data_IF_329080976985
#
_entry.id   IF_329080976985
#
_cell.length_a   1.000
_cell.length_b   1.000
_cell.length_c   1.000
_cell.angle_alpha   90.00
_cell.angle_beta   90.00
_cell.angle_gamma   90.00
#
_symmetry.space_group_name_H-M   'P 1'
#
loop_
_entity.id
_entity.type
_entity.pdbx_description
1 polymer ?
#
# COMPACT_ATOMS: atom_id res chain seq x y z
N UNK A 1 -5.05 -13.62 12.97
CA UNK A 1 -5.58 -12.96 13.59
C UNK A 1 -5.81 -12.63 14.80
N UNK A 2 -5.05 -12.54 15.67
CA UNK A 2 -4.16 -12.04 16.90
C UNK A 2 -4.08 -10.80 16.81
N UNK A 3 -3.07 -10.67 16.04
CA UNK A 3 -2.97 -8.85 15.66
C UNK A 3 -3.65 -8.15 15.34
N UNK A 4 -4.99 -8.10 14.51
CA UNK A 4 -6.28 -7.55 14.47
C UNK A 4 -7.08 -7.51 15.47
N UNK A 5 -7.23 -8.69 16.48
CA UNK A 5 -7.52 -8.71 17.86
C UNK A 5 -7.17 -7.21 18.65
N UNK A 6 -6.02 -7.09 19.06
CA UNK A 6 -5.29 -6.48 19.52
C UNK A 6 -4.89 -5.03 19.16
N UNK A 7 -4.99 -4.71 17.67
CA UNK A 7 -5.07 -3.45 17.44
C UNK A 7 -6.15 -3.22 16.61
N UNK A 8 -7.51 -3.14 17.10
CA UNK A 8 -8.74 -2.84 15.98
C UNK A 8 -8.47 -1.64 15.28
N UNK A 9 -8.02 -0.67 15.62
CA UNK A 9 -8.11 0.37 14.65
C UNK A 9 -7.10 1.04 13.50
N UNK A 10 -6.16 -0.29 13.84
CA UNK A 10 -4.81 -0.45 12.62
C UNK A 10 -5.38 -1.06 11.00
N UNK A 11 -4.77 -1.30 10.30
CA UNK A 11 -4.48 -2.26 9.48
C UNK A 11 -3.53 -3.12 9.42
N UNK A 12 -3.60 -4.56 9.31
CA UNK A 12 -2.85 -5.57 10.07
C UNK A 12 -2.54 -6.31 8.52
N UNK A 13 -1.26 -6.33 7.96
CA UNK A 13 -0.46 -6.53 7.05
C UNK A 13 0.26 -7.72 6.86
N UNK A 14 0.94 -8.55 6.44
CA UNK A 14 1.87 -9.19 6.57
C UNK A 14 3.14 -9.06 5.66
N UNK A 15 3.17 -8.59 4.54
CA UNK A 15 3.73 -7.69 3.62
C UNK A 15 3.58 -5.98 3.80
N UNK A 16 4.96 -5.27 3.83
CA UNK A 16 4.73 -4.21 3.81
C UNK A 16 6.01 -3.51 3.00
N UNK A 17 6.14 -2.30 2.48
CA UNK A 17 7.17 -1.94 2.39
C UNK A 17 6.99 -0.34 3.02
N UNK A 18 7.96 -0.14 3.24
CA UNK A 18 8.71 1.29 4.17
C UNK A 18 9.22 2.28 3.19
N UNK A 19 8.17 3.57 3.18
CA UNK A 19 8.51 4.61 2.37
C UNK A 19 9.35 5.38 2.85
N UNK A 20 10.23 5.91 2.08
CA UNK A 20 11.18 6.71 1.96
C UNK A 20 11.42 8.17 1.91
N UNK A 21 11.62 8.92 2.30
CA UNK A 21 12.31 10.35 2.56
C UNK A 21 13.34 11.16 1.90
N UNK A 22 13.24 12.29 1.59
CA UNK A 22 14.52 12.96 1.33
C UNK A 22 13.97 14.77 1.15
N UNK A 23 14.38 14.88 2.39
CA UNK A 23 14.26 16.96 2.70
C UNK A 23 12.74 16.87 2.48
N UNK A 24 11.74 15.77 3.65
CA UNK A 24 10.59 15.89 3.71
C UNK A 24 9.13 15.26 2.81
N UNK A 25 9.87 15.16 1.35
CA UNK A 25 9.75 14.91 0.08
C UNK A 25 9.42 13.35 -0.03
N UNK A 26 8.42 12.52 -0.41
CA UNK A 26 8.47 10.75 -0.80
C UNK A 26 9.37 11.09 -2.02
N UNK A 27 10.27 9.66 -1.66
CA UNK A 27 10.94 9.00 -3.14
C UNK A 27 10.18 8.76 -3.61
N UNK A 28 11.05 8.88 -4.59
CA UNK A 28 10.15 7.77 -5.68
C UNK A 28 9.98 6.25 -5.31
N UNK A 29 9.10 4.96 -5.36
CA UNK A 29 8.57 3.75 -5.20
C UNK A 29 9.73 2.61 -5.37
N UNK A 30 10.88 3.25 -6.35
CA UNK A 30 12.13 2.00 -6.55
C UNK A 30 12.72 2.08 -5.23
N UNK A 31 12.57 3.51 -4.86
CA UNK A 31 13.61 3.81 -3.47
C UNK A 31 13.42 3.56 -2.20
N UNK A 32 11.96 2.89 -2.13
CA UNK A 32 11.38 2.38 -1.13
C UNK A 32 11.93 1.01 -0.56
N UNK A 33 12.37 0.80 0.67
CA UNK A 33 12.74 -0.42 1.06
C UNK A 33 11.50 -1.50 1.22
N UNK A 34 11.39 -2.39 -0.13
CA UNK A 34 10.51 -3.18 -0.23
C UNK A 34 10.42 -4.36 0.37
N UNK A 35 9.69 -5.06 0.79
CA UNK A 35 9.60 -6.03 1.53
C UNK A 35 10.46 -6.30 3.12
N UNK A 36 9.94 -4.94 3.76
CA UNK A 36 10.54 -4.60 4.60
C UNK A 36 9.79 -5.73 6.11
N UNK A 37 10.98 -6.07 6.24
CA UNK A 37 11.30 -7.18 7.29
C UNK A 37 11.85 -6.89 8.68
N UNK A 38 12.24 -5.57 9.01
CA UNK A 38 12.63 -5.30 10.52
C UNK A 38 12.04 -4.47 11.23
N UNK A 39 10.75 -4.41 10.64
CA UNK A 39 9.72 -3.18 11.21
C UNK A 39 9.31 -4.04 11.91
N UNK A 40 8.85 -4.24 13.63
CA UNK A 40 7.62 -4.58 14.58
C UNK A 40 6.91 -3.52 15.08
N UNK A 41 5.53 -3.50 14.89
CA UNK A 41 5.00 -2.13 15.38
C UNK A 41 3.94 -1.80 14.39
N UNK A 42 3.51 -0.36 14.98
CA UNK A 42 2.66 -0.04 13.36
C UNK A 42 3.74 1.62 13.52
N UNK A 43 3.23 1.62 12.00
CA UNK A 43 4.13 3.05 11.55
C UNK A 43 3.19 3.38 10.44
N UNK A 44 3.28 4.79 10.36
CA UNK A 44 2.14 5.59 9.61
C UNK A 44 3.52 5.62 7.71
N UNK A 45 4.65 5.35 8.03
CA UNK A 45 5.81 5.21 6.84
C UNK A 45 5.55 4.15 6.68
N UNK A 46 4.72 2.80 6.80
CA UNK A 46 4.66 1.37 6.07
C UNK A 46 3.35 1.88 5.47
N UNK A 47 3.89 0.95 3.50
CA UNK A 47 3.09 0.77 2.61
C UNK A 47 2.57 -0.80 2.78
N UNK A 48 0.84 -0.82 2.81
CA UNK A 48 0.93 -2.18 3.11
C UNK A 48 0.60 -2.73 1.26
N UNK A 49 1.05 -4.20 1.01
CA UNK A 49 0.58 -4.57 0.04
C UNK A 49 -0.21 -5.50 0.01
N UNK A 50 -1.81 -5.57 -0.68
CA UNK A 50 -2.65 -6.00 -0.45
C UNK A 50 -2.55 -7.73 -0.69
N UNK A 51 -2.43 -7.68 -1.78
CA UNK A 51 -2.00 -9.30 -2.13
C UNK A 51 -1.38 -10.55 -1.49
N UNK A 52 -0.83 -9.96 -0.42
CA UNK A 52 -0.19 -10.38 0.03
C UNK A 52 -1.05 -10.81 1.70
N UNK A 53 -1.83 -10.33 1.48
CA UNK A 53 -2.78 -11.03 3.02
C UNK A 53 -2.31 -9.57 4.31
N UNK A 54 -3.51 -8.54 3.67
CA UNK A 54 -4.15 -7.48 4.66
C UNK A 54 -5.23 -7.51 5.12
N UNK A 55 -5.54 -7.33 6.22
CA UNK A 55 -7.00 -6.92 7.20
C UNK A 55 -7.07 -5.64 7.21
N UNK A 56 -7.98 -5.35 6.58
CA UNK A 56 -8.74 -3.76 6.35
C UNK A 56 -9.44 -3.80 7.59
N UNK A 57 -10.02 -2.99 8.30
CA UNK A 57 -11.42 -2.86 8.94
C UNK A 57 -12.25 -1.74 8.18
N UNK A 58 -13.09 -1.75 7.47
CA UNK A 58 -13.89 -1.14 7.12
C UNK A 58 -14.74 -0.03 7.89
N UNK A 59 -14.44 0.10 8.78
CA UNK A 59 -14.99 0.74 10.03
C UNK A 59 -14.31 2.38 10.00
N UNK A 60 -12.70 2.11 9.52
CA UNK A 60 -11.86 2.81 10.14
C UNK A 60 -11.78 3.67 8.64
N UNK A 61 -11.79 3.33 7.62
CA UNK A 61 -11.55 3.62 6.42
C UNK A 61 -12.75 4.88 6.01
N UNK A 62 -11.88 5.61 5.73
CA UNK A 62 -12.95 6.94 4.52
C UNK A 62 -13.83 6.22 3.49
N UNK A 63 -15.24 6.93 3.94
CA UNK A 63 -16.19 6.93 2.46
C UNK A 63 -15.80 6.96 1.07
N UNK A 64 -14.31 7.58 1.44
CA UNK A 64 -13.92 7.65 -0.30
C UNK A 64 -13.30 6.65 -1.05
N UNK A 65 -12.84 6.02 -0.07
CA UNK A 65 -12.44 4.40 -0.62
C UNK A 65 -13.29 3.99 -2.06
N UNK A 66 -14.53 4.12 -1.92
CA UNK A 66 -15.79 3.48 -2.64
C UNK A 66 -15.98 4.31 -4.00
N UNK A 67 -15.30 5.66 -3.92
CA UNK A 67 -15.99 6.45 -5.18
C UNK A 67 -14.86 5.71 -6.29
N UNK A 68 -15.61 5.04 -6.61
CA UNK A 68 -15.51 4.05 -8.12
C UNK A 68 -14.34 4.55 -8.77
N UNK A 69 -15.68 6.02 -9.67
CA UNK A 69 -14.82 6.29 -10.71
C UNK A 69 -13.72 7.76 -10.59
N UNK A 70 -13.43 7.95 -9.62
CA UNK A 70 -12.36 8.68 -9.43
C UNK A 70 -11.09 7.18 -9.33
N UNK A 71 -11.17 6.85 -8.80
CA UNK A 71 -10.52 5.68 -8.70
C UNK A 71 -9.52 4.54 -10.00
N UNK A 72 -10.73 4.62 -10.90
CA UNK A 72 -10.79 4.22 -12.18
C UNK A 72 -10.22 5.42 -12.87
N UNK A 73 -10.22 6.51 -13.10
CA UNK A 73 -9.50 7.37 -13.62
C UNK A 73 -8.13 7.90 -12.98
N UNK A 74 -8.21 7.85 -11.93
CA UNK A 74 -6.43 8.13 -11.23
C UNK A 74 -5.35 6.83 -10.89
N UNK A 75 -6.04 5.85 -10.33
CA UNK A 75 -5.18 4.77 -9.69
C UNK A 75 -5.39 3.41 -10.16
N UNK A 76 -6.44 3.10 -11.28
CA UNK A 76 -6.93 1.85 -12.13
C UNK A 76 -5.69 0.60 -11.57
N UNK A 77 -4.34 0.69 -11.70
CA UNK A 77 -3.93 -0.42 -11.74
C UNK A 77 -3.07 -0.70 -10.13
N UNK A 78 -3.19 0.31 -9.29
CA UNK A 78 -2.51 -0.01 -7.64
C UNK A 78 -3.60 0.15 -6.93
N UNK A 79 -4.41 -0.48 -6.77
CA UNK A 79 -5.69 -0.28 -5.59
C UNK A 79 -4.71 -0.43 -4.27
N UNK A 80 -3.48 -0.88 -4.12
CA UNK A 80 -2.78 -0.40 -3.02
C UNK A 80 -2.21 0.67 -3.15
N UNK A 81 -2.03 1.33 -3.85
CA UNK A 81 -1.85 2.91 -3.58
C UNK A 81 -3.06 3.52 -3.32
N UNK A 82 -4.10 3.39 -3.94
CA UNK A 82 -5.00 3.78 -3.41
C UNK A 82 -5.91 3.88 -1.67
N UNK A 83 -5.62 2.68 -1.20
CA UNK A 83 -5.86 2.50 0.05
C UNK A 83 -4.80 2.78 0.65
N UNK A 84 -3.87 2.58 0.62
CA UNK A 84 -2.56 2.96 1.71
C UNK A 84 -2.43 4.49 1.78
N UNK A 85 -3.07 5.87 0.77
CA UNK A 85 -3.08 6.97 0.86
C UNK A 85 -4.31 7.43 1.43
N UNK A 86 -5.30 6.73 1.02
CA UNK A 86 -6.65 7.43 2.17
C UNK A 86 -6.61 6.64 3.44
N UNK A 87 -6.15 6.06 3.42
CA UNK A 87 -5.68 5.15 5.22
C UNK A 87 -4.53 6.65 5.57
N UNK A 88 -3.62 6.78 4.99
CA UNK A 88 -2.60 7.84 5.72
C UNK A 88 -3.61 9.46 5.64
N UNK A 89 -4.65 9.62 4.53
CA UNK A 89 -5.03 10.55 4.76
C UNK A 89 -5.89 11.07 6.45
N UNK A 90 -6.44 9.95 6.79
CA UNK A 90 -7.06 9.28 8.12
C UNK A 90 -6.14 9.08 9.34
N UNK A 91 -4.87 9.16 9.33
CA UNK A 91 -4.13 9.07 10.05
C UNK A 91 -4.10 7.28 10.37
N UNK A 92 -4.41 6.54 9.55
CA UNK A 92 -4.58 5.33 10.20
C UNK A 92 -3.27 4.66 10.08
N UNK A 93 -3.39 3.83 10.90
CA UNK A 93 -1.79 3.01 11.10
C UNK A 93 -1.45 1.97 10.33
N UNK A 94 -0.40 0.88 9.95
CA UNK A 94 -0.37 -0.13 9.17
C UNK A 94 0.45 -0.55 10.45
N UNK A 95 0.03 -1.64 10.89
CA UNK A 95 0.89 -2.73 11.86
C UNK A 95 1.30 -4.28 11.17
N UNK A 96 2.17 -4.67 11.08
CA UNK A 96 3.42 -5.73 10.36
C UNK A 96 3.68 -6.66 11.61
N UNK A 97 3.85 -7.87 11.70
CA UNK A 97 4.27 -8.87 12.56
C UNK A 97 5.72 -9.50 11.62
N UNK A 98 5.96 -8.93 10.48
CA UNK A 98 6.60 -9.69 10.11
C UNK A 98 7.03 -11.42 9.36
N UNK A 99 5.99 -12.37 10.58
CA UNK A 99 6.50 -13.31 10.47
C UNK A 99 6.00 -14.18 9.11
N UNK A 100 5.29 -13.66 7.70
CA UNK A 100 5.04 -14.03 6.64
C UNK A 100 5.52 -13.14 5.53
N UNK A 101 6.43 -12.60 5.25
CA UNK A 101 6.94 -12.01 3.70
C UNK A 101 7.64 -12.96 2.88
N UNK A 102 7.15 -13.96 2.75
CA UNK A 102 7.50 -14.80 1.56
C UNK A 102 7.03 -14.46 0.59
N UNK A 103 7.36 -14.24 -0.41
CA UNK A 103 6.83 -13.85 -2.35
C UNK A 103 5.62 -15.10 -2.12
N UNK A 104 4.75 -14.99 -2.97
CA UNK A 104 3.79 -15.67 -3.69
C UNK A 104 4.58 -16.45 -4.83
N UNK A 105 4.13 -17.72 -4.48
CA UNK A 105 4.70 -18.67 -5.56
C UNK A 105 3.83 -18.50 -7.17
N UNK A 106 4.41 -18.19 -7.58
CA UNK A 106 3.91 -17.99 -9.28
C UNK A 106 3.64 -18.93 -10.51
N UNK A 107 2.38 -19.07 -10.33
CA UNK A 107 1.97 -20.82 -11.54
C UNK A 107 2.21 -20.15 -12.94
N UNK A 108 3.31 -20.98 -13.14
CA UNK A 108 4.27 -20.56 -14.58
C UNK A 108 3.42 -20.62 -15.67
N UNK A 109 3.62 -19.59 -16.59
CA UNK A 109 2.75 -19.78 -17.80
C UNK A 109 1.72 -18.80 -18.12
N UNK A 110 1.03 -18.60 -16.57
CA UNK A 110 -0.09 -17.51 -16.86
C UNK A 110 -0.05 -16.18 -16.63
N UNK A 111 0.86 -15.84 -16.67
CA UNK A 111 1.41 -14.05 -16.76
C UNK A 111 1.70 -13.63 -17.74
N UNK A 112 0.90 -13.55 -18.80
CA UNK A 112 1.28 -13.06 -20.11
C UNK A 112 1.62 -11.65 -20.03
N UNK A 113 0.91 -10.65 -19.21
CA UNK A 113 1.10 -9.12 -18.92
C UNK A 113 1.37 -8.99 -17.63
N UNK A 114 2.84 -8.51 -17.03
CA UNK A 114 3.15 -8.46 -15.41
C UNK A 114 2.34 -7.37 -15.23
N UNK A 115 1.78 -6.91 -14.41
CA UNK A 115 1.69 -5.48 -13.50
C UNK A 115 2.79 -5.07 -13.03
N UNK A 116 3.24 -5.90 -12.75
CA UNK A 116 5.00 -5.30 -12.20
C UNK A 116 5.73 -4.63 -13.03
N UNK A 117 5.37 -5.07 -14.59
CA UNK A 117 6.39 -4.31 -15.46
C UNK A 117 5.85 -2.75 -15.84
N UNK A 118 4.51 -2.99 -16.17
CA UNK A 118 3.29 -1.52 -15.93
C UNK A 118 3.44 -0.57 -14.50
N UNK A 119 3.99 -0.96 -13.61
CA UNK A 119 3.45 -0.25 -12.76
C UNK A 119 4.93 -0.06 -11.75
N UNK A 120 6.08 -0.78 -11.65
CA UNK A 120 7.78 -0.95 -11.83
C UNK A 120 8.07 -0.10 -12.49
N UNK A 121 8.29 -0.97 -13.42
CA UNK A 121 9.84 -0.87 -14.45
C UNK A 121 9.37 0.50 -15.23
N UNK A 122 8.26 0.38 -15.58
CA UNK A 122 8.01 2.04 -16.52
C UNK A 122 7.47 3.10 -15.67
N UNK A 123 7.35 2.87 -14.42
CA UNK A 123 6.77 4.52 -13.22
C UNK A 123 5.54 4.33 -13.10
N UNK A 124 4.48 3.46 -13.37
CA UNK A 124 3.35 3.11 -12.85
C UNK A 124 2.90 3.63 -11.81
N UNK A 125 3.73 3.25 -10.93
CA UNK A 125 3.28 3.63 -8.94
C UNK A 125 3.45 4.98 -8.90
N UNK A 126 4.45 5.63 -9.10
CA UNK A 126 4.86 7.01 -9.20
C UNK A 126 3.41 7.47 -9.68
N UNK A 127 3.27 7.49 -11.08
CA UNK A 127 2.75 8.62 -11.46
C UNK A 127 1.03 8.40 -10.52
N UNK A 128 0.62 7.05 -10.36
CA UNK A 128 -0.93 7.20 -9.62
C UNK A 128 -0.76 7.54 -8.26
N UNK A 129 0.88 7.42 -7.82
CA UNK A 129 0.61 8.47 -6.27
C UNK A 129 0.35 9.44 -6.51
N UNK A 130 1.41 10.29 -7.13
CA UNK A 130 0.92 11.86 -7.50
C UNK A 130 -0.07 12.24 -7.97
N UNK A 131 -1.09 11.31 -8.49
CA UNK A 131 -2.08 11.34 -9.19
C UNK A 131 -3.36 11.13 -7.36
N UNK A 132 -3.20 10.47 -7.08
CA UNK A 132 -4.27 10.22 -5.83
C UNK A 132 -3.39 11.06 -4.74
N UNK A 133 -2.12 11.41 -4.73
CA UNK A 133 -1.67 12.58 -3.03
C UNK A 133 -2.88 14.07 -3.94
N UNK A 134 -2.63 14.29 -5.14
CA UNK A 134 -3.07 15.65 -5.76
C UNK A 134 -4.59 15.77 -5.65
N UNK A 135 -4.93 14.41 -5.99
CA UNK A 135 -6.77 14.20 -5.15
C UNK A 135 -6.90 14.36 -4.05
N UNK A 136 -6.13 13.74 -3.10
CA UNK A 136 -6.46 14.07 -1.40
C UNK A 136 -5.84 15.22 -0.94
N UNK A 137 -5.42 16.03 -1.93
CA UNK A 137 -4.27 17.63 -1.25
C UNK A 137 -3.29 16.85 -0.07
N UNK A 138 -2.62 15.81 -0.33
CA UNK A 138 -1.32 15.83 0.22
C UNK A 138 -0.51 16.58 0.02
N UNK A 139 0.19 17.34 0.95
CA UNK A 139 1.18 18.25 0.77
C UNK A 139 3.15 17.30 0.61
#
# INVERSE_FOLDING_TARGET
MKMAKENPECICATRVHKMTYTCGKLNPYKQWYHNFNKWRGNSSDLFFTSGAGTLIPARIMPQDIFNKEVFKDICFLADDVWLNFQARKKKIKVITNNFYNKDEISIGKTQRVKLVQQNVLVGGNDKQIDAVKNYLKFE
#
